data_IF_384021850466
#
_entry.id   IF_384021850466
#
_cell.length_a   1.000
_cell.length_b   1.000
_cell.length_c   1.000
_cell.angle_alpha   90.00
_cell.angle_beta   90.00
_cell.angle_gamma   90.00
#
_symmetry.space_group_name_H-M   'P 1'
#
loop_
_entity.id
_entity.type
_entity.pdbx_description
1 polymer ?
#
# COMPACT_ATOMS: atom_id res chain seq x y z
N UNK A 1 25.03 0.79 -3.45
CA UNK A 1 25.39 0.15 -2.32
C UNK A 1 23.69 -0.53 -2.12
N UNK A 2 23.96 -2.01 -1.73
CA UNK A 2 22.55 -2.83 -1.66
C UNK A 2 22.26 -2.38 0.40
N UNK A 3 21.11 -1.89 0.23
CA UNK A 3 20.71 -1.87 1.94
C UNK A 3 19.90 -2.73 2.30
N UNK A 4 20.62 -3.68 2.95
CA UNK A 4 20.35 -4.98 3.75
C UNK A 4 20.06 -4.02 5.05
N UNK A 5 19.15 -4.17 5.80
CA UNK A 5 18.43 -3.73 7.07
C UNK A 5 18.71 -5.30 7.76
N UNK A 6 19.93 -5.22 8.97
CA UNK A 6 19.66 -6.26 9.79
C UNK A 6 18.46 -5.47 10.75
N UNK A 7 17.33 -6.66 11.16
CA UNK A 7 16.45 -6.87 12.26
C UNK A 7 16.93 -7.58 13.72
N UNK A 8 17.09 -6.96 14.86
CA UNK A 8 17.47 -7.81 15.95
C UNK A 8 16.48 -9.08 15.90
N UNK A 9 17.01 -9.98 16.70
CA UNK A 9 16.60 -11.44 16.45
C UNK A 9 15.75 -11.66 17.86
N UNK A 10 15.98 -10.38 18.74
CA UNK A 10 15.14 -10.23 19.90
C UNK A 10 13.32 -9.61 19.79
N UNK A 11 13.34 -9.37 18.79
CA UNK A 11 12.36 -8.44 18.13
C UNK A 11 10.71 -10.04 17.99
N UNK A 12 9.68 -9.54 18.88
CA UNK A 12 8.47 -10.49 18.03
C UNK A 12 8.40 -10.06 16.20
N UNK A 13 8.67 -10.47 15.33
CA UNK A 13 8.53 -10.47 14.24
C UNK A 13 7.74 -11.37 13.36
N UNK A 14 6.49 -11.19 15.01
CA UNK A 14 5.28 -11.57 13.97
C UNK A 14 4.28 -10.85 13.03
N UNK A 15 4.38 -11.55 11.48
CA UNK A 15 4.03 -9.97 10.64
C UNK A 15 2.20 -9.88 11.18
N UNK A 16 1.73 -8.86 11.33
CA UNK A 16 0.54 -7.78 11.26
C UNK A 16 -0.09 -7.92 9.81
N UNK A 17 -0.37 -8.61 8.89
CA UNK A 17 -1.04 -7.97 7.81
C UNK A 17 -2.13 -7.30 7.58
N UNK A 18 -2.03 -6.22 6.46
CA UNK A 18 -2.82 -5.08 6.61
C UNK A 18 -4.50 -5.39 6.35
N UNK A 19 -5.84 -5.08 7.51
CA UNK A 19 -7.10 -5.42 7.23
C UNK A 19 -7.82 -5.65 5.65
N UNK A 20 -7.12 -4.95 4.53
CA UNK A 20 -7.42 -5.22 3.46
C UNK A 20 -7.23 -6.50 2.79
N UNK A 21 -5.64 -7.30 3.04
CA UNK A 21 -5.35 -8.56 2.73
C UNK A 21 -6.24 -9.63 3.20
N UNK A 22 -6.46 -9.35 4.53
CA UNK A 22 -8.03 -10.24 4.66
C UNK A 22 -9.06 -10.13 4.27
N UNK A 23 -9.40 -8.85 3.75
CA UNK A 23 -10.84 -8.70 2.96
C UNK A 23 -10.91 -10.38 2.27
N UNK A 24 -11.94 -10.68 2.24
CA UNK A 24 -12.25 -11.87 1.23
C UNK A 24 -13.25 -10.91 -0.20
N UNK A 25 -12.35 -11.83 -0.91
CA UNK A 25 -12.11 -11.64 -2.06
C UNK A 25 -13.53 -11.83 -2.80
N UNK A 26 -14.67 -12.67 -1.89
CA UNK A 26 -16.13 -12.65 -2.17
C UNK A 26 -17.41 -11.44 -2.50
N UNK A 27 -16.34 -10.37 -2.61
CA UNK A 27 -17.33 -9.47 -2.94
C UNK A 27 -18.17 -9.65 -4.27
N UNK A 28 -19.36 -9.89 -3.55
CA UNK A 28 -20.21 -10.65 -5.33
C UNK A 28 -20.53 -9.27 -6.08
N UNK A 29 -20.54 -7.89 -5.74
CA UNK A 29 -20.58 -7.20 -6.45
C UNK A 29 -18.91 -7.32 -7.67
N UNK A 30 -18.03 -7.10 -7.08
CA UNK A 30 -17.07 -7.18 -7.52
C UNK A 30 -16.55 -8.08 -8.48
N UNK A 31 -16.48 -9.34 -7.52
CA UNK A 31 -16.41 -10.73 -8.40
C UNK A 31 -17.29 -10.74 -9.76
N UNK A 32 -18.65 -10.14 -9.59
CA UNK A 32 -19.28 -10.04 -10.57
C UNK A 32 -19.04 -9.23 -11.94
N UNK A 33 -18.62 -8.18 -11.38
CA UNK A 33 -17.90 -7.11 -12.36
C UNK A 33 -16.76 -7.44 -13.40
N UNK A 34 -15.87 -8.13 -12.27
CA UNK A 34 -14.51 -8.35 -12.91
C UNK A 34 -14.79 -10.07 -13.84
N UNK A 35 -16.03 -11.17 -13.78
CA UNK A 35 -16.02 -11.71 -14.35
C UNK A 35 -16.78 -11.72 -15.70
N UNK A 36 -17.69 -10.50 -15.90
CA UNK A 36 -18.26 -10.34 -17.11
C UNK A 36 -17.54 -9.34 -18.07
N UNK A 37 -16.68 -8.74 -17.11
CA UNK A 37 -16.47 -7.54 -17.62
C UNK A 37 -14.49 -7.74 -17.81
N UNK A 38 -14.00 -8.81 -17.60
CA UNK A 38 -12.90 -9.30 -17.47
C UNK A 38 -12.38 -10.43 -18.60
N UNK A 39 -11.11 -9.24 -19.29
CA UNK A 39 -9.85 -10.04 -20.62
C UNK A 39 -9.18 -10.79 -19.49
N UNK A 40 -9.38 -12.00 -19.86
CA UNK A 40 -8.10 -12.85 -19.43
C UNK A 40 -6.85 -13.02 -20.75
N UNK A 41 -5.97 -12.54 -20.47
CA UNK A 41 -4.78 -12.94 -22.26
C UNK A 41 -4.29 -14.09 -21.71
N UNK A 42 -4.92 -15.10 -22.92
CA UNK A 42 -4.52 -16.70 -23.05
C UNK A 42 -3.00 -16.90 -22.86
N UNK A 43 -2.63 -15.97 -23.09
CA UNK A 43 -0.49 -16.12 -23.68
C UNK A 43 -0.18 -15.93 -22.30
N UNK A 44 -1.00 -15.27 -21.29
CA UNK A 44 -0.43 -15.16 -19.82
C UNK A 44 -0.75 -16.46 -18.76
N UNK A 45 -1.56 -17.35 -19.29
CA UNK A 45 -1.77 -18.25 -18.35
C UNK A 45 -1.13 -19.67 -18.75
N UNK A 46 -0.71 -20.10 -19.68
CA UNK A 46 0.74 -21.21 -19.89
C UNK A 46 1.46 -21.35 -18.45
N UNK A 47 1.69 -20.35 -17.37
CA UNK A 47 2.48 -21.38 -16.58
C UNK A 47 1.71 -20.16 -15.31
N UNK A 48 1.02 -20.40 -14.37
CA UNK A 48 0.52 -19.62 -13.41
C UNK A 48 1.07 -20.17 -11.97
N UNK A 49 2.39 -20.64 -12.26
CA UNK A 49 3.65 -21.04 -10.76
C UNK A 49 4.34 -19.82 -10.36
N UNK A 50 4.38 -19.78 -9.07
CA UNK A 50 5.30 -18.97 -8.41
C UNK A 50 6.33 -19.05 -8.90
N UNK A 51 7.28 -18.43 -9.45
CA UNK A 51 8.98 -18.45 -9.08
C UNK A 51 9.53 -18.18 -8.12
N UNK A 52 10.55 -19.10 -7.27
CA UNK A 52 10.88 -18.23 -6.36
C UNK A 52 11.86 -17.74 -6.32
N UNK A 53 12.74 -16.59 -5.75
CA UNK A 53 14.22 -16.05 -6.09
C UNK A 53 15.15 -15.71 -5.27
N UNK A 54 16.81 -16.29 -4.84
CA UNK A 54 17.19 -15.92 -4.02
C UNK A 54 16.97 -14.49 -3.52
N UNK A 55 17.28 -13.95 -2.36
CA UNK A 55 17.24 -12.84 -1.70
C UNK A 55 17.89 -11.52 -2.64
N UNK A 56 19.29 -11.86 -3.10
CA UNK A 56 20.01 -11.40 -4.05
C UNK A 56 19.24 -10.17 -4.95
N UNK A 57 18.18 -11.30 -5.91
CA UNK A 57 17.26 -10.95 -6.95
C UNK A 57 16.28 -10.19 -6.41
N UNK A 58 15.99 -10.10 -4.97
CA UNK A 58 14.94 -9.19 -4.63
C UNK A 58 15.52 -8.03 -4.17
N UNK A 59 16.45 -7.96 -3.38
CA UNK A 59 17.27 -6.89 -3.26
C UNK A 59 17.64 -5.87 -4.99
N UNK A 60 18.53 -6.76 -5.79
CA UNK A 60 18.70 -5.54 -6.65
C UNK A 60 17.47 -5.24 -7.48
N UNK A 61 16.24 -5.74 -7.44
CA UNK A 61 14.98 -5.70 -8.26
C UNK A 61 14.51 -3.96 -7.52
N UNK A 62 14.60 -4.39 -6.21
CA UNK A 62 14.09 -3.10 -4.93
C UNK A 62 14.92 -2.15 -5.40
N UNK A 63 16.15 -2.11 -5.73
CA UNK A 63 17.36 -1.28 -6.08
C UNK A 63 17.28 -0.75 -7.30
N UNK A 64 16.82 -1.00 -8.47
CA UNK A 64 16.69 -0.55 -9.98
C UNK A 64 14.92 -0.13 -9.94
N UNK A 65 14.46 0.27 -8.85
CA UNK A 65 12.98 0.99 -8.83
C UNK A 65 13.36 2.51 -9.19
N UNK A 66 12.67 3.11 -10.38
CA UNK A 66 12.99 4.65 -9.94
C UNK A 66 11.99 5.01 -9.53
N UNK A 67 12.62 5.25 -8.10
CA UNK A 67 11.43 5.32 -6.46
C UNK A 67 12.62 6.53 -5.99
N UNK A 68 11.60 7.88 -5.31
CA UNK A 68 12.33 8.61 -4.95
C UNK A 68 12.58 7.90 -3.22
N UNK A 69 11.47 7.25 -2.51
CA UNK A 69 11.73 6.43 -1.35
C UNK A 69 12.64 5.24 -1.62
N UNK A 70 13.68 5.28 -1.01
CA UNK A 70 14.32 4.19 -0.66
C UNK A 70 13.49 2.63 -0.03
N UNK A 71 14.17 1.43 -1.09
CA UNK A 71 13.30 0.37 -0.73
C UNK A 71 14.13 -0.53 -0.47
N UNK A 72 14.22 -0.30 0.97
CA UNK A 72 15.42 -1.14 1.51
C UNK A 72 14.63 -2.76 1.59
N UNK A 73 15.68 -4.18 1.64
CA UNK A 73 15.28 -5.12 1.49
C UNK A 73 16.02 -5.84 3.16
N UNK A 74 14.71 -7.01 3.38
CA UNK A 74 15.19 -7.58 4.76
C UNK A 74 14.17 -8.52 5.02
N UNK A 75 14.37 -9.49 5.95
CA UNK A 75 13.04 -10.81 6.18
C UNK A 75 12.20 -10.48 6.26
N UNK A 76 11.89 -9.31 6.77
CA UNK A 76 10.24 -8.99 7.04
C UNK A 76 9.52 -8.58 5.22
N UNK A 77 10.26 -7.33 4.87
CA UNK A 77 9.90 -7.49 3.87
C UNK A 77 9.61 -8.18 2.93
N UNK A 78 10.42 -9.19 3.10
CA UNK A 78 10.50 -10.87 2.09
C UNK A 78 9.39 -11.65 2.35
N UNK A 79 9.10 -11.69 3.57
CA UNK A 79 7.83 -11.98 3.76
C UNK A 79 6.04 -11.39 3.36
N UNK A 80 5.97 -10.40 2.97
CA UNK A 80 5.19 -9.38 2.37
C UNK A 80 5.03 -9.43 1.30
N UNK A 81 5.86 -9.81 -0.02
CA UNK A 81 6.45 -10.04 -1.32
C UNK A 81 5.72 -11.44 -1.13
N UNK A 82 6.30 -12.94 -0.31
CA UNK A 82 6.11 -14.10 -0.10
C UNK A 82 4.45 -14.37 -0.17
N UNK A 83 3.97 -13.14 0.63
CA UNK A 83 2.56 -13.37 1.01
C UNK A 83 2.08 -12.68 -0.27
N UNK A 84 2.53 -11.82 -1.03
CA UNK A 84 1.69 -11.35 -2.29
C UNK A 84 1.78 -12.55 -3.68
N UNK A 85 2.96 -12.75 -3.51
CA UNK A 85 2.86 -13.31 -5.29
C UNK A 85 2.88 -15.38 -4.97
N UNK A 86 2.97 -15.80 -3.71
CA UNK A 86 2.36 -17.25 -3.40
C UNK A 86 1.04 -17.47 -2.66
N UNK A 87 0.45 -16.53 -1.46
CA UNK A 87 -0.58 -17.06 -0.94
C UNK A 87 -1.76 -15.64 -1.77
N UNK A 88 -1.90 -14.65 -1.94
CA UNK A 88 -2.51 -13.60 -2.46
C UNK A 88 -2.37 -13.56 -4.02
N UNK A 89 -2.27 -14.40 -4.69
CA UNK A 89 -2.09 -14.52 -6.20
C UNK A 89 -3.09 -13.38 -7.03
N UNK A 90 -4.83 -14.04 -6.35
CA UNK A 90 -5.43 -13.69 -6.77
C UNK A 90 -5.94 -12.62 -6.87
N UNK A 91 -5.59 -11.76 -5.51
CA UNK A 91 -5.63 -10.65 -5.30
C UNK A 91 -4.77 -9.71 -5.93
N UNK A 92 -3.40 -9.84 -6.13
CA UNK A 92 -2.67 -8.82 -7.28
C UNK A 92 -3.19 -8.97 -8.50
N UNK A 93 -3.57 -9.88 -9.14
CA UNK A 93 -4.03 -9.88 -10.78
C UNK A 93 -5.33 -9.19 -10.56
N UNK A 94 -5.92 -9.21 -9.44
CA UNK A 94 -7.38 -7.97 -9.55
C UNK A 94 -6.96 -6.61 -9.09
N UNK A 95 -5.63 -6.80 -8.29
CA UNK A 95 -5.09 -5.15 -8.29
C UNK A 95 -5.10 -4.23 -9.27
N UNK A 96 -3.77 -5.69 -10.37
CA UNK A 96 -3.11 -5.13 -11.58
C UNK A 96 -4.41 -4.32 -12.21
N UNK A 97 -5.77 -4.93 -12.46
CA UNK A 97 -6.31 -4.89 -12.82
C UNK A 97 -7.04 -3.53 -12.71
N UNK A 98 -7.68 -3.08 -11.48
CA UNK A 98 -7.70 -2.03 -10.98
C UNK A 98 -6.91 -0.98 -10.90
N UNK A 99 -5.95 -1.10 -10.95
CA UNK A 99 -5.31 -0.13 -10.95
C UNK A 99 -4.47 0.29 -12.49
N UNK A 100 -5.53 -0.12 -13.40
CA UNK A 100 -5.11 0.66 -14.68
C UNK A 100 -6.05 1.97 -14.65
N UNK A 101 -7.20 1.76 -14.06
CA UNK A 101 -8.79 2.85 -13.42
C UNK A 101 -7.98 4.07 -12.47
N UNK A 102 -7.39 3.03 -11.11
CA UNK A 102 -7.15 4.14 -10.32
C UNK A 102 -5.85 4.81 -10.02
N UNK A 103 -4.72 4.79 -10.59
CA UNK A 103 -3.07 4.84 -10.48
C UNK A 103 -3.53 6.31 -11.09
N UNK A 104 -3.82 6.80 -12.72
CA UNK A 104 -3.85 7.50 -13.21
C UNK A 104 -4.56 8.79 -12.24
N UNK A 105 -5.39 8.77 -11.57
CA UNK A 105 -6.28 9.41 -10.26
C UNK A 105 -4.73 9.65 -9.43
N UNK A 106 -4.50 8.70 -8.90
CA UNK A 106 -3.37 8.37 -7.47
C UNK A 106 -1.95 9.52 -8.19
N UNK A 107 -1.83 9.52 -9.47
CA UNK A 107 -0.37 9.98 -9.82
C UNK A 107 -0.67 11.32 -9.85
N UNK A 108 -2.30 11.94 -10.35
CA UNK A 108 -2.03 13.41 -10.94
C UNK A 108 -2.26 14.35 -9.35
N UNK A 109 -2.73 13.49 -8.21
CA UNK A 109 -2.83 14.27 -6.95
C UNK A 109 -1.46 14.15 -6.08
N UNK A 110 -0.77 12.99 -6.60
CA UNK A 110 0.45 13.14 -5.95
C UNK A 110 1.45 13.97 -6.42
N UNK A 111 1.57 14.32 -8.19
CA UNK A 111 2.38 15.09 -8.62
C UNK A 111 1.80 16.52 -8.45
N UNK A 112 0.76 17.13 -8.46
CA UNK A 112 -0.05 17.93 -7.79
C UNK A 112 0.77 19.07 -6.79
N UNK A 113 0.75 17.62 -6.30
CA UNK A 113 1.42 18.41 -4.40
C UNK A 113 3.14 18.35 -4.37
N UNK A 114 3.87 17.84 -5.64
CA UNK A 114 4.93 17.49 -5.73
C UNK A 114 5.80 16.29 -5.19
N UNK A 115 4.42 15.51 -4.32
CA UNK A 115 5.24 14.14 -3.53
C UNK A 115 5.49 13.08 -4.45
N UNK A 116 6.39 11.75 -3.99
CA UNK A 116 6.75 10.77 -4.67
C UNK A 116 5.24 10.42 -5.18
N UNK A 117 5.44 9.58 -6.59
CA UNK A 117 4.51 8.82 -7.28
C UNK A 117 4.30 7.43 -6.87
N UNK A 118 5.01 6.83 -5.91
CA UNK A 118 5.43 5.85 -5.72
C UNK A 118 4.14 5.12 -4.68
N UNK A 119 4.26 6.71 -3.96
CA UNK A 119 2.99 7.07 -2.78
C UNK A 119 1.78 6.32 -3.23
N UNK A 120 1.12 6.32 -4.60
CA UNK A 120 0.05 5.73 -5.30
C UNK A 120 -0.10 4.37 -4.84
N UNK A 121 0.71 3.27 -4.38
CA UNK A 121 0.43 2.13 -3.75
C UNK A 121 -0.18 2.39 -2.46
N UNK A 122 -0.31 3.28 -1.61
CA UNK A 122 -0.81 3.40 -0.33
C UNK A 122 -2.47 2.69 -0.47
N UNK A 123 -2.70 2.72 -0.89
CA UNK A 123 -4.29 2.61 -1.48
C UNK A 123 -4.53 1.50 -1.81
N UNK A 124 -3.49 0.77 -1.94
CA UNK A 124 -3.64 -1.53 -2.02
C UNK A 124 -3.46 -1.64 -0.75
N UNK A 125 -2.83 -1.36 0.00
CA UNK A 125 -2.57 -1.45 1.50
C UNK A 125 -3.66 -1.16 2.69
N UNK A 126 -4.34 -0.06 2.21
CA UNK A 126 -5.23 0.16 2.98
C UNK A 126 -6.87 -0.41 2.30
N UNK A 127 -7.13 -0.18 1.40
CA UNK A 127 -8.29 -0.69 1.17
C UNK A 127 -8.44 -1.41 -0.27
N UNK A 128 -7.20 -2.20 -1.17
CA UNK A 128 -7.24 -3.00 -1.65
C UNK A 128 -7.68 -2.40 -2.87
N UNK A 129 -7.79 -1.15 -3.19
CA UNK A 129 -8.62 -0.52 -3.95
C UNK A 129 -9.85 -0.45 -4.10
N UNK A 130 -10.56 -0.27 -2.76
CA UNK A 130 -12.15 -0.38 -2.67
C UNK A 130 -12.31 1.10 -2.34
N UNK A 131 -13.07 1.87 -3.37
CA UNK A 131 -13.61 3.18 -2.05
C UNK A 131 -14.53 2.89 -1.34
N UNK A 132 -15.80 1.66 -1.74
CA UNK A 132 -16.45 1.27 -0.41
C UNK A 132 -15.78 1.06 0.94
N UNK A 133 -15.06 0.16 0.88
CA UNK A 133 -13.77 -0.31 1.83
C UNK A 133 -14.36 0.53 2.91
N UNK A 134 -14.59 0.10 4.47
CA UNK A 134 -14.56 0.90 5.65
C UNK A 134 -13.80 -0.37 6.75
N UNK A 135 -13.13 0.12 7.54
CA UNK A 135 -11.87 -0.60 8.41
C UNK A 135 -12.94 -0.96 9.77
N UNK A 136 -12.76 -1.37 10.39
CA UNK A 136 -13.42 -1.81 12.09
C UNK A 136 -13.48 -0.49 12.76
N UNK A 137 -12.63 0.04 12.63
CA UNK A 137 -12.40 1.59 13.66
C UNK A 137 -12.88 2.86 12.65
N UNK A 138 -13.88 2.32 11.44
CA UNK A 138 -14.82 3.49 11.04
C UNK A 138 -13.60 4.34 10.07
N UNK A 139 -12.43 4.04 9.41
CA UNK A 139 -11.75 4.55 8.13
C UNK A 139 -12.16 4.24 7.32
N UNK A 140 -12.41 4.96 6.19
CA UNK A 140 -12.94 4.52 4.68
C UNK A 140 -12.59 5.16 3.85
N UNK A 141 -13.28 4.49 2.37
CA UNK A 141 -12.55 4.80 1.61
C UNK A 141 -10.95 4.32 0.75
N UNK A 142 -10.73 4.49 0.05
CA UNK A 142 -9.38 4.08 -0.75
C UNK A 142 -8.00 4.37 0.23
N UNK A 143 -8.27 5.77 0.70
CA UNK A 143 -7.31 5.92 1.20
C UNK A 143 -7.43 5.82 2.93
N UNK A 144 -8.72 5.32 3.38
CA UNK A 144 -8.98 4.85 4.79
C UNK A 144 -8.64 6.09 5.67
N UNK A 145 -9.20 7.32 5.26
CA UNK A 145 -9.46 8.44 6.26
C UNK A 145 -10.20 8.26 7.21
N UNK A 146 -9.53 8.59 8.66
CA UNK A 146 -10.80 8.51 9.42
C UNK A 146 -11.79 9.84 9.52
N UNK A 147 -12.66 9.56 10.00
CA UNK A 147 -13.91 10.77 9.72
C UNK A 147 -12.82 12.23 10.43
N UNK A 148 -12.38 12.22 11.65
CA UNK A 148 -11.80 13.52 12.11
C UNK A 148 -10.91 14.21 11.37
N UNK A 149 -9.61 13.03 10.58
CA UNK A 149 -8.77 13.19 9.57
C UNK A 149 -9.09 13.74 8.36
N UNK A 150 -10.29 13.29 7.90
CA UNK A 150 -10.74 13.72 6.72
C UNK A 150 -11.70 14.56 6.84
N UNK A 151 -12.42 15.34 7.70
CA UNK A 151 -13.12 16.25 8.24
C UNK A 151 -11.33 17.74 8.11
N UNK A 152 -11.01 16.95 9.01
CA UNK A 152 -9.71 17.95 9.22
C UNK A 152 -8.81 18.71 8.13
N UNK A 153 -8.86 18.13 7.31
CA UNK A 153 -8.15 18.07 5.51
C UNK A 153 -9.46 18.17 4.63
N UNK A 154 -10.63 19.25 4.99
CA UNK A 154 -11.10 19.54 4.23
C UNK A 154 -12.71 18.64 3.41
N UNK A 155 -12.46 17.31 3.93
CA UNK A 155 -13.54 16.39 3.30
C UNK A 155 -14.82 16.63 3.66
N UNK A 156 -16.09 16.74 2.92
CA UNK A 156 -17.10 16.43 3.86
C UNK A 156 -17.85 15.20 4.21
N UNK A 157 -18.14 15.20 5.24
CA UNK A 157 -18.15 13.62 6.00
C UNK A 157 -19.33 14.02 7.14
N UNK A 158 -20.67 13.77 6.52
CA UNK A 158 -22.12 14.13 7.16
C UNK A 158 -22.75 12.37 6.96
N UNK A 159 -24.20 12.75 7.20
CA UNK A 159 -25.31 11.48 6.74
C UNK A 159 -25.46 11.19 5.81
N UNK A 160 -25.38 12.21 5.04
CA UNK A 160 -25.69 12.10 3.30
C UNK A 160 -24.48 11.40 2.47
N UNK A 161 -23.21 12.70 2.80
CA UNK A 161 -21.84 12.14 2.21
C UNK A 161 -20.80 11.73 2.41
N UNK A 162 -20.30 11.29 2.04
CA UNK A 162 -18.69 10.68 2.70
C UNK A 162 -17.62 10.80 1.86
N UNK A 163 -17.07 12.08 1.55
CA UNK A 163 -15.92 12.45 0.03
C UNK A 163 -15.31 11.38 0.56
N UNK A 164 -14.65 10.89 1.35
CA UNK A 164 -13.57 9.90 1.58
C UNK A 164 -13.68 8.45 0.53
N UNK A 165 -14.96 8.42 0.59
CA UNK A 165 -15.41 7.77 -0.53
C UNK A 165 -15.29 7.97 -2.27
N UNK A 166 -14.94 8.95 -2.07
CA UNK A 166 -14.20 10.06 -3.49
C UNK A 166 -13.32 9.83 -3.85
N UNK A 167 -12.89 9.15 -5.34
CA UNK A 167 -11.70 8.77 -5.37
C UNK A 167 -10.85 10.05 -6.03
N UNK A 168 -11.39 11.21 -6.26
CA UNK A 168 -10.39 12.16 -6.57
C UNK A 168 -10.10 13.43 -5.55
N UNK A 169 -11.69 13.68 -5.34
CA UNK A 169 -11.34 14.36 -3.36
C UNK A 169 -10.07 13.73 -2.70
N UNK A 170 -10.50 12.42 -2.01
CA UNK A 170 -9.68 11.70 -0.95
C UNK A 170 -8.59 11.97 -1.74
N UNK A 171 -8.18 11.22 -2.54
CA UNK A 171 -6.86 11.59 -3.56
C UNK A 171 -6.18 12.96 -3.33
N UNK A 172 -6.58 13.78 -3.70
CA UNK A 172 -5.88 15.38 -3.39
C UNK A 172 -6.16 15.61 -2.27
N UNK A 173 -6.60 15.18 -1.15
CA UNK A 173 -6.17 15.28 0.64
C UNK A 173 -5.10 14.21 0.73
N UNK A 174 -5.20 13.31 0.68
CA UNK A 174 -4.34 12.16 0.63
C UNK A 174 -2.57 12.38 0.04
N UNK A 175 -2.51 13.43 -0.84
CA UNK A 175 -1.53 13.31 -1.57
C UNK A 175 -0.84 14.98 0.10
N UNK A 176 -1.91 15.79 -0.02
CA UNK A 176 -1.80 16.59 0.84
C UNK A 176 -1.19 16.54 2.24
N UNK A 177 -1.75 15.77 2.53
CA UNK A 177 -1.90 14.86 4.28
C UNK A 177 -0.05 14.44 4.01
N UNK A 178 -0.07 13.55 2.78
CA UNK A 178 1.36 13.12 3.40
C UNK A 178 2.54 14.15 3.21
N UNK A 179 2.40 15.06 2.27
CA UNK A 179 3.24 16.55 2.71
C UNK A 179 3.31 17.14 3.71
N UNK A 180 2.17 16.94 4.21
CA UNK A 180 2.47 18.07 5.56
C UNK A 180 3.07 16.55 6.55
N UNK A 181 2.60 15.37 6.58
CA UNK A 181 4.09 14.44 7.47
C UNK A 181 5.19 14.27 7.34
N UNK A 182 5.65 14.53 5.50
CA UNK A 182 7.00 14.63 5.59
C UNK A 182 7.57 15.84 5.98
N UNK A 183 6.76 16.53 6.26
CA UNK A 183 7.18 18.84 6.61
C UNK A 183 7.68 17.81 8.09
N UNK A 184 7.07 17.04 8.87
CA UNK A 184 7.66 16.85 10.15
C UNK A 184 8.42 16.08 10.70
N UNK A 185 8.85 14.93 9.84
CA UNK A 185 10.09 14.27 9.67
C UNK A 185 11.18 14.47 8.95
N UNK A 186 10.90 14.89 7.58
CA UNK A 186 11.98 14.97 6.46
C UNK A 186 12.48 13.73 6.05
N UNK A 187 11.32 12.59 6.33
CA UNK A 187 11.94 11.02 6.39
C UNK A 187 10.43 10.93 5.72
N UNK A 188 10.41 9.66 4.75
CA UNK A 188 9.27 9.16 4.01
C UNK A 188 8.92 8.26 4.73
N UNK A 189 9.85 7.14 4.94
CA UNK A 189 9.11 5.86 5.66
C UNK A 189 9.15 6.53 7.06
N UNK A 190 8.94 7.61 7.61
CA UNK A 190 8.28 8.09 8.79
C UNK A 190 7.37 8.62 8.54
N UNK A 191 6.96 8.95 7.36
CA UNK A 191 5.82 10.00 6.88
C UNK A 191 4.52 8.92 6.95
N UNK A 192 5.20 7.66 5.64
CA UNK A 192 3.91 6.80 5.48
C UNK A 192 3.84 6.20 7.39
N UNK A 193 4.91 5.78 7.97
CA UNK A 193 4.01 5.11 9.00
C UNK A 193 3.48 5.91 9.92
N UNK A 194 3.68 7.57 9.86
CA UNK A 194 2.49 8.61 10.53
C UNK A 194 0.76 8.60 9.78
N UNK A 195 0.96 8.08 8.64
CA UNK A 195 -0.16 8.21 7.87
C UNK A 195 -1.07 7.19 8.59
N UNK A 196 -0.33 6.06 8.89
CA UNK A 196 -1.04 4.75 9.54
C UNK A 196 -1.36 4.93 10.90
N UNK A 197 -0.07 5.05 11.82
CA UNK A 197 -0.81 5.44 13.08
C UNK A 197 -1.06 6.64 13.63
N UNK A 198 -0.75 7.52 12.93
CA UNK A 198 -0.43 9.83 13.26
C UNK A 198 0.48 9.41 13.81
N UNK A 199 0.93 11.16 13.62
CA UNK A 199 2.30 11.38 14.16
C UNK A 199 3.01 11.78 15.82
N UNK A 200 1.88 11.76 16.41
CA UNK A 200 1.79 11.53 17.62
C UNK A 200 2.17 10.17 18.45
N UNK A 201 2.01 9.02 17.56
CA UNK A 201 2.58 7.71 17.58
C UNK A 201 4.13 7.43 17.54
N UNK A 202 4.42 8.16 16.29
CA UNK A 202 5.63 8.07 15.46
C UNK A 202 6.42 8.89 16.27
N UNK A 203 6.39 10.17 16.85
CA UNK A 203 6.63 10.93 17.49
C UNK A 203 7.05 10.03 19.29
N UNK A 204 6.13 9.33 19.70
CA UNK A 204 6.50 8.30 20.87
C UNK A 204 7.50 7.17 20.76
N UNK A 205 7.29 6.90 19.59
CA UNK A 205 8.13 6.02 19.47
C UNK A 205 10.03 6.18 19.13
N UNK A 206 9.67 6.91 19.08
CA UNK A 206 11.36 8.50 18.80
C UNK A 206 11.71 8.38 19.72
N UNK A 207 10.87 9.07 21.01
CA UNK A 207 11.53 9.13 21.93
C UNK A 207 11.64 8.20 23.19
N UNK A 208 10.53 6.66 22.50
CA UNK A 208 11.20 5.91 23.67
C UNK A 208 12.66 4.64 23.29
N UNK A 209 12.89 5.16 21.72
CA UNK A 209 13.90 4.44 21.32
C UNK A 209 15.50 5.23 21.62
N UNK A 210 15.10 6.69 22.21
CA UNK A 210 16.25 7.44 22.39
C UNK A 210 16.71 8.53 21.67
N UNK A 211 15.37 8.43 20.65
CA UNK A 211 15.79 9.90 20.02
C UNK A 211 16.02 9.43 18.47
N UNK A 212 16.25 8.21 18.24
CA UNK A 212 16.01 7.26 16.92
C UNK A 212 15.57 8.02 15.81
N UNK A 213 15.23 7.94 14.52
CA UNK A 213 14.97 8.47 13.45
C UNK A 213 14.78 7.98 12.28
N UNK A 214 15.59 6.92 12.43
CA UNK A 214 15.59 6.02 11.21
C UNK A 214 14.20 4.79 11.32
N UNK A 215 13.56 4.58 10.45
CA UNK A 215 12.50 3.65 11.05
C UNK A 215 12.68 2.18 11.30
N UNK A 216 13.62 1.54 10.71
CA UNK A 216 14.20 0.57 11.01
C UNK A 216 14.85 0.36 12.71
N UNK A 217 15.35 1.60 13.28
CA UNK A 217 16.00 1.42 14.74
C UNK A 217 14.64 2.00 15.60
N UNK A 218 13.58 2.57 15.45
CA UNK A 218 12.11 2.79 16.21
C UNK A 218 11.02 1.74 15.57
N UNK A 219 11.52 1.08 14.58
CA UNK A 219 10.44 -0.10 14.49
C UNK A 219 10.12 -1.08 15.86
N UNK A 220 10.63 -1.48 16.74
CA UNK A 220 10.14 -2.18 17.92
C UNK A 220 9.31 -1.40 18.95
N UNK A 221 9.41 -0.12 18.62
CA UNK A 221 8.76 0.81 19.34
C UNK A 221 7.67 1.43 18.76
N UNK A 222 7.44 1.27 17.51
CA UNK A 222 6.11 1.27 16.96
C UNK A 222 4.78 0.37 17.21
N UNK A 223 3.32 0.94 16.91
CA UNK A 223 2.09 0.00 17.28
C UNK A 223 2.38 -1.22 16.41
N UNK A 224 2.33 -2.23 16.85
CA UNK A 224 2.01 -3.60 16.15
C UNK A 224 2.01 -3.61 14.61
N UNK A 225 0.45 -2.87 14.62
CA UNK A 225 -0.20 -3.01 13.23
C UNK A 225 0.87 -2.40 12.05
N UNK A 226 1.40 -0.74 12.45
CA UNK A 226 2.73 0.07 12.27
C UNK A 226 3.49 -0.52 11.81
N UNK A 227 4.06 -1.44 12.44
CA UNK A 227 5.71 -2.06 12.09
C UNK A 227 5.16 -2.78 10.66
N UNK A 228 4.65 -3.44 10.28
CA UNK A 228 4.27 -4.22 8.72
C UNK A 228 3.86 -2.96 7.37
N UNK A 229 3.72 -1.27 8.43
CA UNK A 229 2.89 -0.53 6.85
C UNK A 229 3.59 -0.59 6.45
N UNK A 230 4.93 -0.40 6.11
CA UNK A 230 6.33 0.42 5.85
C UNK A 230 6.85 -1.12 5.05
N UNK A 231 7.15 -2.49 5.58
CA UNK A 231 7.85 -3.55 4.50
C UNK A 231 6.53 -3.91 3.51
N UNK A 232 5.21 -3.47 4.13
CA UNK A 232 4.28 -3.81 3.05
C UNK A 232 4.18 -2.83 1.90
N UNK A 233 4.24 -1.31 2.32
CA UNK A 233 4.80 -0.78 1.07
C UNK A 233 5.97 -0.97 0.45
N UNK A 234 6.94 -1.24 0.65
CA UNK A 234 8.05 -1.62 -0.07
C UNK A 234 7.64 -3.41 -0.96
N UNK A 235 7.11 -4.35 -0.29
CA UNK A 235 6.59 -5.20 -0.92
C UNK A 235 5.73 -5.17 -2.44
N UNK A 236 4.50 -4.18 -1.97
CA UNK A 236 3.66 -3.49 -3.02
C UNK A 236 4.60 -3.10 -3.82
N UNK A 237 5.46 -2.08 -3.69
CA UNK A 237 6.11 -1.40 -5.13
C UNK A 237 6.77 -2.71 -5.59
N UNK A 238 7.20 -3.66 -4.60
CA UNK A 238 7.57 -4.96 -5.70
C UNK A 238 7.19 -5.21 -6.39
N UNK A 239 5.94 -6.34 -5.87
CA UNK A 239 4.79 -6.96 -6.33
C UNK A 239 4.14 -6.48 -8.18
N UNK A 240 3.88 -4.73 -7.69
CA UNK A 240 3.53 -4.38 -8.76
C UNK A 240 4.21 -4.07 -9.86
N UNK A 241 5.44 -3.47 -10.03
CA UNK A 241 6.42 -3.67 -10.77
C UNK A 241 7.17 -4.65 -11.48
N UNK A 242 7.22 -6.11 -10.65
CA UNK A 242 7.75 -7.34 -11.24
C UNK A 242 6.95 -8.89 -10.57
N UNK A 243 5.76 -8.36 -11.55
CA UNK A 243 4.34 -8.89 -10.95
C UNK A 243 4.87 -10.89 -11.98
N UNK A 244 5.46 -10.21 -13.48
CA UNK A 244 5.85 -10.93 -14.65
C UNK A 244 6.32 -11.84 -14.40
N UNK A 245 7.11 -11.53 -13.26
CA UNK A 245 8.67 -12.68 -12.95
C UNK A 245 8.45 -13.43 -11.94
N UNK A 246 6.88 -13.62 -11.75
CA UNK A 246 6.15 -14.31 -10.87
C UNK A 246 5.31 -14.95 -11.11
N UNK A 247 4.97 -14.67 -12.73
CA UNK A 247 3.64 -15.76 -13.26
C UNK A 247 2.43 -14.85 -13.07
N UNK A 248 2.98 -13.98 -12.66
CA UNK A 248 0.79 -13.74 -12.24
C UNK A 248 0.38 -12.57 -13.60
N UNK A 249 -0.57 -12.80 -13.91
CA UNK A 249 -1.43 -12.38 -14.56
C UNK A 249 -2.72 -11.01 -14.38
N UNK A 250 -1.93 -10.13 -14.92
CA UNK A 250 -3.35 -9.16 -14.28
C UNK A 250 -4.77 -9.52 -14.86
N UNK A 251 -5.83 -8.86 -14.36
CA UNK A 251 -6.63 -9.01 -14.78
C UNK A 251 -8.07 -8.02 -15.58
N UNK A 252 -7.56 -8.11 -16.86
CA UNK A 252 -7.75 -6.44 -17.28
C UNK A 252 -9.72 -6.68 -17.67
N UNK A 253 -9.90 -5.37 -17.33
CA UNK A 253 -11.24 -5.04 -17.61
C UNK A 253 -11.58 -4.33 -19.05
N UNK A 254 -12.40 -4.48 -19.93
CA UNK A 254 -12.70 -3.82 -21.08
C UNK A 254 -13.26 -2.25 -20.59
N UNK A 255 -13.86 -2.18 -19.44
CA UNK A 255 -14.46 -1.03 -18.79
C UNK A 255 -14.20 0.13 -17.53
N UNK A 256 -14.36 1.04 -17.47
CA UNK A 256 -13.98 1.58 -15.87
C UNK A 256 -14.96 1.34 -15.45
N UNK A 257 -14.65 0.43 -13.81
CA UNK A 257 -15.58 0.33 -12.69
C UNK A 257 -16.45 0.96 -12.19
N UNK A 258 -16.15 2.56 -12.95
CA UNK A 258 -17.24 3.78 -12.58
C UNK A 258 -17.45 3.75 -13.83
N UNK A 259 -19.19 3.64 -14.25
CA UNK A 259 -20.30 3.96 -15.09
C UNK A 259 -20.23 5.38 -14.00
N UNK A 260 -20.86 6.35 -15.01
CA UNK A 260 -21.62 7.54 -14.39
C UNK A 260 -22.38 7.85 -13.16
#
# INVERSE_FOLDING_TARGET
DTIEVALSDTIDNAIVYPESMEADLNNLLTDWYMQQYAVVDDSCLVNSVNVDYPDSVYIRKLSQLPTVIEMPYNSVVRRYIDMYVQKRRALVENLLGLSTYYMPIFEEALEREGVPLELKYLPIIESALRPDATSRVGAAGLWQFMVKTGKSMGLEVNSLVDERRDPIKSSAMAARYLKDLYSIYHDWALAIASYNCGPGNVSKAIRRSGGKTDYWEIYPYLPRETRGYVPAFIAVNYVMNYYGDHNICPVLTRRPLLTD
#
